data_IF_556129041865
#
_entry.id   IF_556129041865
#
_cell.length_a   1.000
_cell.length_b   1.000
_cell.length_c   1.000
_cell.angle_alpha   90.00
_cell.angle_beta   90.00
_cell.angle_gamma   90.00
#
_symmetry.space_group_name_H-M   'P 1'
#
loop_
_entity.id
_entity.type
_entity.pdbx_description
1 polymer ?
#
# COMPACT_ATOMS: atom_id res chain seq x y z
N UNK A 1 -10.29 33.55 27.19
CA UNK A 1 -10.18 31.64 27.98
C UNK A 1 -9.09 31.04 26.95
N UNK A 2 -8.20 31.20 27.17
CA UNK A 2 -6.82 30.58 26.33
C UNK A 2 -6.70 28.77 26.92
N UNK A 3 -6.34 28.52 25.11
CA UNK A 3 -5.84 27.24 25.11
C UNK A 3 -5.02 26.70 24.71
N UNK A 4 -4.11 26.23 26.05
CA UNK A 4 -2.79 25.41 25.09
C UNK A 4 -2.97 24.20 24.26
N UNK A 5 -2.05 24.32 23.21
CA UNK A 5 -2.12 23.65 22.33
C UNK A 5 -0.87 22.50 22.89
N UNK A 6 -1.16 21.26 23.27
CA UNK A 6 -0.15 20.31 23.68
C UNK A 6 0.61 19.81 22.29
N UNK A 7 1.59 20.45 21.83
CA UNK A 7 2.60 19.04 20.70
C UNK A 7 2.80 18.10 21.27
N UNK A 8 2.71 16.79 21.25
CA UNK A 8 2.90 15.58 20.93
C UNK A 8 4.42 15.51 20.14
N UNK A 9 5.37 15.23 20.59
CA UNK A 9 6.96 14.87 19.73
C UNK A 9 6.62 12.99 19.83
N UNK A 10 6.59 12.87 18.79
CA UNK A 10 6.91 11.18 18.77
C UNK A 10 8.16 11.01 18.27
N UNK A 11 8.67 10.59 19.58
CA UNK A 11 9.71 9.94 19.40
C UNK A 11 10.12 8.61 18.92
N UNK A 12 10.85 8.26 17.57
CA UNK A 12 11.24 7.17 17.23
C UNK A 12 12.32 6.11 18.10
N UNK A 13 12.09 5.22 18.76
CA UNK A 13 12.58 4.76 19.12
C UNK A 13 13.10 3.13 18.18
N UNK A 14 14.55 3.13 17.85
CA UNK A 14 14.92 1.87 17.17
C UNK A 14 14.96 1.07 18.34
N UNK A 15 14.25 -0.06 18.46
CA UNK A 15 14.44 -1.17 18.83
C UNK A 15 15.40 -2.19 18.17
N UNK A 16 16.67 -2.27 18.59
CA UNK A 16 17.94 -2.86 18.01
C UNK A 16 17.55 -4.49 18.95
N UNK A 17 17.33 -5.76 17.70
CA UNK A 17 17.04 -6.83 18.62
C UNK A 17 18.16 -7.51 18.46
N UNK A 18 18.69 -8.20 20.19
CA UNK A 18 19.68 -8.56 20.38
C UNK A 18 19.43 -10.14 20.45
N UNK A 19 20.12 -10.55 19.62
CA UNK A 19 20.38 -12.06 19.90
C UNK A 19 20.52 -12.97 21.29
N UNK A 20 19.84 -13.55 22.11
CA UNK A 20 20.90 -14.30 22.94
C UNK A 20 20.47 -15.74 22.61
N UNK A 21 21.55 -16.44 21.89
CA UNK A 21 22.17 -17.86 22.12
C UNK A 21 22.27 -18.16 23.54
N UNK A 22 21.12 -18.96 23.61
CA UNK A 22 21.73 -20.11 24.93
C UNK A 22 22.33 -21.56 24.77
N UNK A 23 23.09 -21.96 24.62
CA UNK A 23 23.27 -23.44 25.01
C UNK A 23 22.97 -23.55 26.24
N UNK A 24 23.01 -24.85 26.44
CA UNK A 24 22.55 -25.58 27.43
C UNK A 24 23.10 -26.84 26.97
N UNK A 25 24.46 -27.37 27.13
CA UNK A 25 24.90 -29.19 27.64
C UNK A 25 24.88 -29.58 29.06
N UNK A 26 25.34 -30.89 28.81
CA UNK A 26 24.84 -31.94 30.06
C UNK A 26 23.76 -32.19 30.55
N UNK A 27 23.24 -33.32 30.67
CA UNK A 27 24.51 -34.51 30.74
C UNK A 27 23.74 -35.85 31.28
N UNK A 28 24.05 -37.40 30.93
CA UNK A 28 23.45 -38.00 30.49
C UNK A 28 23.00 -38.96 31.98
N UNK A 29 21.87 -39.36 32.51
CA UNK A 29 21.77 -39.96 33.92
C UNK A 29 21.34 -41.90 33.38
N UNK A 30 22.71 -42.43 33.97
CA UNK A 30 22.53 -44.09 34.01
C UNK A 30 21.47 -44.87 35.15
N UNK A 31 20.64 -45.28 34.18
CA UNK A 31 19.43 -46.39 35.43
C UNK A 31 19.42 -47.78 34.67
N UNK A 32 20.08 -48.73 35.35
CA UNK A 32 19.95 -49.76 34.98
C UNK A 32 18.70 -50.74 35.54
N UNK A 33 18.43 -51.71 34.19
CA UNK A 33 17.49 -52.69 35.26
C UNK A 33 17.81 -53.92 34.75
N UNK A 34 18.64 -54.86 35.24
CA UNK A 34 18.78 -56.36 35.00
C UNK A 34 17.38 -57.02 34.88
N UNK A 35 17.00 -57.53 34.32
CA UNK A 35 16.29 -58.67 33.77
C UNK A 35 16.29 -59.47 32.84
N UNK A 36 16.93 -60.82 32.58
CA UNK A 36 16.63 -61.67 31.55
C UNK A 36 17.19 -62.95 32.27
N UNK A 37 15.75 -63.64 32.72
CA UNK A 37 15.93 -65.19 32.65
C UNK A 37 15.39 -66.10 31.33
N UNK A 38 16.02 -67.15 30.88
CA UNK A 38 15.09 -68.19 29.95
C UNK A 38 14.50 -67.83 28.49
N UNK A 39 16.12 -68.78 27.74
CA UNK A 39 15.73 -69.26 26.65
C UNK A 39 14.22 -69.41 25.70
N UNK A 40 14.52 -69.82 24.21
CA UNK A 40 14.73 -70.94 23.78
C UNK A 40 14.54 -70.49 21.63
N UNK A 41 15.50 -71.27 21.95
CA UNK A 41 15.70 -71.42 20.00
C UNK A 41 14.65 -71.63 19.69
N UNK A 42 14.31 -71.13 18.26
CA UNK A 42 13.86 -71.24 17.49
C UNK A 42 13.25 -70.11 15.98
N UNK A 43 14.36 -70.84 14.80
CA UNK A 43 14.26 -71.03 13.27
C UNK A 43 14.46 -69.97 12.85
N UNK A 44 15.25 -69.65 12.22
CA UNK A 44 15.39 -68.67 10.95
C UNK A 44 14.65 -69.09 10.25
N UNK A 45 13.40 -67.75 10.16
CA UNK A 45 12.49 -68.22 9.60
C UNK A 45 12.92 -67.21 8.29
N UNK A 46 13.35 -67.15 6.82
CA UNK A 46 13.97 -65.95 6.16
C UNK A 46 13.22 -65.05 6.17
N UNK A 47 13.90 -63.80 5.80
CA UNK A 47 13.20 -62.49 5.94
C UNK A 47 12.01 -62.82 4.49
N UNK A 48 11.12 -62.95 4.90
CA UNK A 48 9.70 -62.97 3.73
C UNK A 48 9.71 -61.60 3.63
N UNK A 49 10.09 -60.55 2.47
CA UNK A 49 9.90 -59.50 2.10
C UNK A 49 8.47 -58.95 2.41
N UNK A 50 8.15 -57.95 3.61
CA UNK A 50 7.07 -57.61 4.34
C UNK A 50 6.35 -56.91 2.65
N UNK A 51 5.62 -57.30 2.09
CA UNK A 51 4.86 -57.43 1.24
C UNK A 51 3.75 -56.62 1.46
N UNK A 52 3.26 -56.02 1.31
CA UNK A 52 1.61 -54.89 1.27
C UNK A 52 0.67 -56.07 0.69
N UNK A 53 -0.46 -55.88 1.41
CA UNK A 53 -1.62 -56.65 1.52
C UNK A 53 -2.70 -55.76 0.26
N UNK A 54 -3.08 -56.83 -0.91
CA UNK A 54 -3.75 -56.06 -1.98
C UNK A 54 -5.16 -55.41 -1.31
N UNK A 55 -5.35 -54.06 -1.80
CA UNK A 55 -4.95 -53.57 -3.14
C UNK A 55 -3.55 -52.23 -2.61
N UNK A 56 -3.24 -52.51 -1.86
CA UNK A 56 -1.92 -51.55 -1.36
C UNK A 56 -0.96 -51.89 -2.24
N UNK A 57 0.38 -50.78 -2.84
CA UNK A 57 1.01 -50.97 -3.44
C UNK A 57 2.37 -50.11 -2.22
N UNK A 58 3.71 -51.45 -2.20
CA UNK A 58 4.72 -50.99 -1.72
C UNK A 58 5.43 -49.65 -2.56
N UNK A 59 5.41 -48.20 -1.84
CA UNK A 59 6.18 -47.49 -2.80
C UNK A 59 7.32 -47.17 -2.09
N UNK A 60 8.07 -46.01 -2.72
CA UNK A 60 9.23 -45.82 -1.92
C UNK A 60 8.74 -44.21 -1.09
N UNK A 61 9.17 -44.26 0.47
CA UNK A 61 9.01 -42.84 1.27
C UNK A 61 9.11 -41.80 0.38
N UNK A 62 7.96 -40.44 0.72
CA UNK A 62 8.59 -39.24 0.60
C UNK A 62 9.58 -38.99 0.43
N UNK A 63 10.73 -37.52 -0.09
CA UNK A 63 12.08 -37.55 -0.25
C UNK A 63 11.82 -36.11 1.26
N UNK A 64 12.81 -35.79 1.49
CA UNK A 64 13.00 -35.32 2.74
C UNK A 64 12.76 -33.98 2.20
N UNK A 65 11.91 -33.52 3.38
CA UNK A 65 11.34 -32.04 3.07
C UNK A 65 9.73 -32.28 2.39
N UNK A 66 9.64 -33.31 2.02
CA UNK A 66 7.80 -33.47 1.59
C UNK A 66 7.35 -34.45 2.35
N UNK A 67 6.11 -34.19 2.54
CA UNK A 67 5.14 -34.44 2.94
C UNK A 67 4.32 -35.79 2.60
N UNK A 68 3.70 -36.92 3.36
CA UNK A 68 2.73 -37.40 2.35
C UNK A 68 3.39 -38.92 3.00
N UNK A 69 2.60 -40.45 2.35
CA UNK A 69 1.48 -39.83 1.39
C UNK A 69 0.60 -39.37 1.71
N UNK A 70 -0.29 -38.60 0.57
CA UNK A 70 -1.57 -38.25 1.08
C UNK A 70 -2.56 -38.58 -0.33
N UNK A 71 -4.05 -38.83 -0.04
CA UNK A 71 -4.64 -38.89 -0.92
C UNK A 71 -5.56 -37.39 -1.21
N UNK A 72 -5.43 -37.02 -2.93
CA UNK A 72 -5.80 -35.89 -2.95
C UNK A 72 -7.21 -35.83 -3.55
N UNK A 73 -7.95 -34.72 -3.19
CA UNK A 73 -9.67 -33.91 -3.49
C UNK A 73 -9.21 -32.81 -4.36
N UNK A 74 -9.66 -32.79 -5.43
CA UNK A 74 -9.76 -31.39 -5.72
C UNK A 74 -11.19 -31.08 -6.79
N UNK A 75 -12.23 -29.98 -5.75
CA UNK A 75 -13.60 -30.03 -6.41
C UNK A 75 -14.16 -28.62 -6.21
N UNK A 76 -15.47 -28.66 -6.81
CA UNK A 76 -16.16 -27.46 -6.44
C UNK A 76 -15.94 -26.91 -5.23
N UNK A 77 -16.71 -25.68 -5.51
CA UNK A 77 -16.32 -25.05 -3.80
C UNK A 77 -17.04 -25.49 -2.51
N UNK A 78 -17.17 -25.65 -1.71
CA UNK A 78 -17.95 -26.09 -0.44
C UNK A 78 -18.45 -27.26 -1.05
N UNK A 79 -17.89 -28.16 -1.72
CA UNK A 79 -18.31 -29.46 -1.88
C UNK A 79 -17.19 -30.97 -1.46
N UNK A 80 -15.96 -30.24 -0.51
CA UNK A 80 -15.02 -31.20 0.16
C UNK A 80 -15.46 -32.39 0.58
N UNK A 81 -15.22 -33.42 0.48
CA UNK A 81 -15.44 -35.02 1.10
C UNK A 81 -14.82 -34.62 2.36
N UNK A 82 -15.39 -35.38 3.34
CA UNK A 82 -14.22 -36.19 4.77
C UNK A 82 -13.29 -36.97 4.10
N UNK A 83 -12.60 -37.15 4.36
CA UNK A 83 -11.02 -37.90 4.58
C UNK A 83 -11.89 -39.17 4.54
N UNK A 84 -11.07 -40.10 3.70
CA UNK A 84 -11.69 -41.54 3.77
C UNK A 84 -10.77 -42.60 4.91
N UNK A 85 -11.55 -43.68 4.87
CA UNK A 85 -10.95 -44.48 6.31
C UNK A 85 -9.47 -44.83 5.96
N UNK A 86 -9.22 -44.99 4.62
CA UNK A 86 -7.53 -44.99 4.46
C UNK A 86 -6.57 -44.13 4.43
N UNK A 87 -7.15 -42.99 4.77
CA UNK A 87 -6.42 -41.93 4.75
C UNK A 87 -7.14 -40.68 6.09
N UNK A 88 -7.12 -41.16 6.91
CA UNK A 88 -7.98 -40.77 8.31
C UNK A 88 -7.99 -39.21 9.10
N UNK A 89 -6.64 -38.92 8.37
CA UNK A 89 -6.48 -37.78 8.97
C UNK A 89 -6.29 -35.98 7.75
N UNK A 90 -6.82 -35.53 8.02
CA UNK A 90 -6.36 -33.88 7.20
C UNK A 90 -5.58 -33.30 7.54
N UNK A 91 -4.52 -33.48 6.08
CA UNK A 91 -2.73 -33.17 6.35
C UNK A 91 -3.25 -30.91 5.95
N UNK A 92 -3.87 -30.87 4.95
CA UNK A 92 -3.89 -29.87 4.76
C UNK A 92 -5.73 -29.63 4.15
N UNK A 93 -5.94 -28.22 4.47
CA UNK A 93 -6.97 -27.32 3.15
C UNK A 93 -6.54 -26.45 2.53
N UNK A 94 -7.04 -26.33 1.22
CA UNK A 94 -6.29 -25.56 0.62
C UNK A 94 -7.57 -25.48 -0.60
N UNK A 95 -7.27 -24.14 -1.53
CA UNK A 95 -8.04 -23.60 -2.83
C UNK A 95 -7.09 -23.48 -4.11
N UNK A 96 -7.73 -23.03 -4.72
CA UNK A 96 -7.46 -23.01 -6.36
C UNK A 96 -8.34 -21.82 -6.86
N UNK A 97 -8.19 -21.21 -8.29
CA UNK A 97 -9.18 -20.62 -8.91
C UNK A 97 -9.28 -19.64 -8.10
N UNK A 98 -8.49 -18.66 -7.80
CA UNK A 98 -9.02 -17.30 -7.24
C UNK A 98 -9.54 -16.54 -8.07
N UNK A 99 -10.89 -15.67 -7.30
CA UNK A 99 -11.06 -15.06 -8.40
C UNK A 99 -12.19 -13.99 -7.63
N UNK A 100 -12.29 -13.14 -8.39
CA UNK A 100 -12.75 -11.48 -7.84
C UNK A 100 -12.71 -10.05 -9.23
N UNK A 101 -13.98 -9.50 -9.17
CA UNK A 101 -14.47 -8.87 -9.63
C UNK A 101 -13.19 -7.44 -9.27
N UNK A 102 -12.88 -6.52 -10.23
CA UNK A 102 -11.98 -5.43 -10.35
C UNK A 102 -12.95 -4.36 -9.14
N UNK A 103 -11.94 -3.73 -8.51
CA UNK A 103 -12.49 -2.36 -7.28
C UNK A 103 -13.18 -1.28 -8.44
N UNK A 104 -14.55 -1.14 -7.70
CA UNK A 104 -15.42 -0.05 -8.26
C UNK A 104 -14.68 0.74 -7.69
N UNK A 105 -14.10 2.56 -8.12
CA UNK A 105 -14.03 3.17 -7.69
C UNK A 105 -14.47 4.66 -7.15
N UNK A 106 -14.08 5.48 -6.39
CA UNK A 106 -14.83 6.54 -6.73
C UNK A 106 -14.18 7.45 -7.31
N UNK A 107 -15.37 8.21 -8.21
CA UNK A 107 -14.75 9.36 -8.93
C UNK A 107 -13.92 10.34 -8.63
N UNK A 108 -12.68 10.29 -9.50
CA UNK A 108 -12.02 11.66 -8.56
C UNK A 108 -12.31 12.74 -8.88
N UNK A 109 -12.25 14.11 -8.12
CA UNK A 109 -12.46 15.60 -8.39
C UNK A 109 -11.52 16.28 -7.68
N UNK A 110 -11.32 17.65 -8.43
CA UNK A 110 -10.74 18.76 -8.20
C UNK A 110 -11.12 19.75 -7.61
N UNK A 111 -10.98 19.86 -6.35
CA UNK A 111 -11.41 21.29 -5.66
C UNK A 111 -10.68 21.97 -5.80
N UNK A 112 -10.97 23.74 -6.55
CA UNK A 112 -10.38 24.99 -6.10
C UNK A 112 -10.42 25.41 -5.40
N UNK A 113 -9.03 25.60 -4.31
CA UNK A 113 -9.32 25.57 -3.01
C UNK A 113 -8.60 27.10 -2.51
N UNK A 114 -7.68 27.72 -3.57
CA UNK A 114 -7.20 29.02 -3.30
C UNK A 114 -6.67 29.14 -4.58
N UNK A 115 -7.01 30.56 -5.43
CA UNK A 115 -6.23 31.40 -5.88
C UNK A 115 -5.99 32.61 -5.25
N UNK A 116 -4.56 32.80 -5.64
CA UNK A 116 -3.60 34.21 -4.91
C UNK A 116 -3.34 35.14 -5.90
N UNK A 117 -4.10 36.16 -5.56
CA UNK A 117 -3.89 37.47 -6.62
C UNK A 117 -2.69 38.44 -6.04
N UNK A 118 -1.39 38.91 -6.91
CA UNK A 118 -0.73 39.38 -6.50
C UNK A 118 -0.32 40.49 -7.53
N UNK A 119 0.46 41.63 -7.03
CA UNK A 119 0.44 42.57 -7.83
C UNK A 119 1.71 43.25 -7.41
N UNK A 120 2.65 44.09 -8.38
CA UNK A 120 3.63 45.02 -8.29
C UNK A 120 3.34 46.48 -8.35
N UNK A 121 3.62 46.99 -7.04
CA UNK A 121 4.09 48.54 -7.10
C UNK A 121 5.27 49.00 -7.08
N UNK A 122 5.40 50.05 -8.04
CA UNK A 122 6.17 49.94 -8.68
C UNK A 122 7.11 51.81 -8.23
N UNK A 123 7.93 52.15 -7.64
CA UNK A 123 8.74 53.26 -7.31
C UNK A 123 9.52 53.78 -8.09
N UNK A 124 9.40 54.89 -8.38
CA UNK A 124 10.46 55.85 -9.10
C UNK A 124 11.25 57.04 -8.45
N UNK A 125 12.43 57.10 -8.74
CA UNK A 125 12.72 58.83 -8.27
C UNK A 125 12.66 59.76 -9.37
N UNK A 126 11.42 59.63 -10.52
CA UNK A 126 11.15 60.59 -11.38
C UNK A 126 9.57 60.55 -11.70
N UNK A 127 9.16 61.81 -11.87
CA UNK A 127 7.19 61.53 -11.96
C UNK A 127 6.85 60.92 -13.59
N UNK A 128 5.75 60.37 -13.28
CA UNK A 128 5.44 59.17 -14.16
C UNK A 128 6.03 59.15 -15.14
N UNK A 129 5.97 60.17 -16.01
CA UNK A 129 6.22 60.83 -17.21
C UNK A 129 7.80 60.58 -17.81
N UNK A 130 8.72 60.71 -16.79
CA UNK A 130 10.05 60.96 -16.64
C UNK A 130 10.72 59.10 -16.88
N UNK A 131 12.21 59.75 -17.30
CA UNK A 131 12.29 58.03 -17.05
C UNK A 131 13.22 57.78 -15.85
N UNK A 132 13.15 57.02 -15.19
CA UNK A 132 13.68 56.98 -13.77
C UNK A 132 15.14 55.99 -14.12
N UNK A 133 15.85 56.62 -13.26
CA UNK A 133 17.20 56.07 -12.96
C UNK A 133 17.31 54.79 -11.36
N UNK A 134 16.35 54.95 -10.92
CA UNK A 134 16.26 53.87 -10.23
C UNK A 134 14.76 53.40 -9.91
N UNK A 135 14.48 52.07 -9.87
CA UNK A 135 13.50 51.55 -9.47
C UNK A 135 13.03 50.42 -8.48
N UNK A 136 12.10 50.97 -7.95
CA UNK A 136 11.90 49.24 -6.62
C UNK A 136 10.77 48.90 -6.79
N UNK A 137 10.46 47.47 -6.46
CA UNK A 137 8.99 47.31 -6.64
C UNK A 137 8.84 46.59 -5.58
N UNK A 138 7.45 46.77 -4.99
CA UNK A 138 6.58 45.88 -3.91
C UNK A 138 5.90 44.57 -4.35
N UNK A 139 5.69 43.35 -4.29
CA UNK A 139 4.81 42.98 -4.41
C UNK A 139 3.97 42.89 -3.16
N UNK A 140 2.57 42.78 -2.98
CA UNK A 140 1.01 43.14 -2.51
C UNK A 140 0.29 42.21 -3.22
N UNK A 141 -0.28 41.27 -2.01
CA UNK A 141 -1.41 39.93 -2.03
C UNK A 141 -2.41 40.81 -1.95
N UNK A 142 -3.46 40.29 -2.03
CA UNK A 142 -4.81 40.79 -1.83
C UNK A 142 -5.11 40.87 -0.56
N UNK A 143 -5.79 41.86 0.29
CA UNK A 143 -6.10 41.56 1.43
C UNK A 143 -5.02 41.79 2.61
N UNK A 144 -3.04 41.30 2.43
CA UNK A 144 -2.53 42.04 3.26
C UNK A 144 -2.00 43.02 3.03
N UNK A 145 -1.49 43.55 4.31
CA UNK A 145 -0.70 44.61 4.92
C UNK A 145 0.47 44.93 4.19
N UNK A 146 1.24 45.31 3.89
CA UNK A 146 2.73 45.27 3.45
C UNK A 146 3.40 46.83 3.72
N UNK A 147 4.61 46.50 4.36
CA UNK A 147 5.01 47.30 5.46
C UNK A 147 6.41 48.19 3.96
N UNK A 148 5.96 49.48 4.11
CA UNK A 148 7.41 49.83 3.07
C UNK A 148 8.57 49.98 3.43
N UNK A 149 9.78 49.70 2.64
CA UNK A 149 11.19 49.75 3.09
C UNK A 149 11.34 51.28 3.50
N UNK A 150 11.87 51.48 4.63
CA UNK A 150 12.18 53.37 5.18
C UNK A 150 12.68 53.86 3.70
N UNK A 151 13.27 53.29 2.69
CA UNK A 151 14.81 54.19 2.23
C UNK A 151 13.96 54.32 0.74
N UNK A 152 12.38 54.58 0.53
CA UNK A 152 12.00 55.28 -0.84
C UNK A 152 11.17 56.30 -0.17
N UNK A 153 12.49 57.49 -0.85
CA UNK A 153 11.41 58.61 -1.43
C UNK A 153 11.14 58.79 -2.84
N UNK A 154 10.30 58.26 -3.11
CA UNK A 154 10.10 58.07 -4.89
C UNK A 154 9.88 59.54 -4.91
N UNK A 155 9.88 60.06 -6.78
CA UNK A 155 9.07 60.96 -7.34
C UNK A 155 7.64 60.31 -7.79
N UNK A 156 7.83 59.58 -8.11
CA UNK A 156 6.32 58.49 -8.29
C UNK A 156 5.78 57.06 -8.08
N UNK A 157 4.59 56.93 -7.83
CA UNK A 157 4.46 55.27 -7.91
C UNK A 157 3.58 55.06 -8.94
N UNK A 158 3.54 53.84 -9.62
CA UNK A 158 2.79 53.27 -10.56
C UNK A 158 2.67 51.64 -9.67
N UNK A 159 0.87 51.40 -9.89
CA UNK A 159 0.33 50.09 -9.50
C UNK A 159 0.29 49.39 -10.99
N UNK A 160 1.01 48.33 -11.07
CA UNK A 160 0.87 47.20 -12.26
C UNK A 160 0.03 46.50 -12.39
N UNK A 161 -1.27 45.88 -12.90
CA UNK A 161 -1.60 44.94 -13.16
C UNK A 161 -1.59 43.96 -12.13
N UNK A 162 -2.50 42.67 -12.43
CA UNK A 162 -1.99 41.97 -11.69
C UNK A 162 -0.98 40.88 -12.46
N UNK A 163 -0.28 40.13 -11.48
CA UNK A 163 0.72 38.94 -12.35
C UNK A 163 -0.37 37.86 -12.32
N UNK A 164 -0.18 36.50 -13.70
CA UNK A 164 -0.72 35.50 -13.22
C UNK A 164 -0.86 34.59 -12.21
N UNK A 165 -2.23 34.70 -11.95
CA UNK A 165 -2.60 34.12 -10.40
C UNK A 165 -2.23 32.63 -10.22
N UNK A 166 -1.76 32.57 -9.06
CA UNK A 166 -1.21 31.18 -8.57
C UNK A 166 -2.57 30.66 -7.90
N UNK A 167 -2.26 29.37 -7.88
CA UNK A 167 -3.33 28.53 -7.57
C UNK A 167 -3.08 26.33 -7.51
N UNK A 168 -3.78 26.10 -6.57
CA UNK A 168 -3.52 24.78 -6.43
C UNK A 168 -4.93 23.95 -6.43
N UNK A 169 -5.42 22.82 -7.17
CA UNK A 169 -6.09 21.79 -6.23
C UNK A 169 -6.04 20.86 -5.58
N UNK A 170 -7.11 20.66 -4.24
CA UNK A 170 -6.72 19.40 -3.99
C UNK A 170 -7.33 18.46 -4.50
N UNK A 171 -7.11 17.35 -4.53
CA UNK A 171 -7.68 16.08 -5.40
C UNK A 171 -8.38 15.26 -3.89
N UNK A 172 -9.59 14.72 -4.18
CA UNK A 172 -10.27 13.62 -3.88
C UNK A 172 -10.66 12.55 -4.23
N UNK A 173 -11.54 11.78 -3.74
CA UNK A 173 -12.34 10.64 -4.88
C UNK A 173 -11.00 9.59 -4.53
N UNK A 174 -11.25 8.24 -5.42
CA UNK A 174 -10.07 7.43 -5.47
C UNK A 174 -10.51 6.32 -4.51
N UNK A 175 -11.43 6.61 -3.45
CA UNK A 175 -11.59 5.52 -2.39
C UNK A 175 -11.70 4.08 -3.19
N UNK A 176 -11.50 2.84 -2.95
CA UNK A 176 -11.79 1.34 -3.17
C UNK A 176 -12.81 1.03 -2.71
N UNK A 177 -13.97 0.36 -3.50
CA UNK A 177 -14.86 -0.54 -2.68
C UNK A 177 -14.24 -1.74 -3.47
N UNK A 178 -14.42 -3.48 -2.80
CA UNK A 178 -13.70 -4.82 -3.02
C UNK A 178 -15.30 -5.17 -2.92
N UNK A 179 -15.52 -6.67 -3.68
CA UNK A 179 -16.43 -7.02 -3.22
C UNK A 179 -15.39 -8.58 -2.49
N UNK A 180 -15.85 -9.06 -1.96
CA UNK A 180 -15.31 -10.60 -0.77
C UNK A 180 -14.48 -11.47 -2.23
N UNK A 181 -13.33 -11.88 -2.23
CA UNK A 181 -13.30 -12.91 -3.20
C UNK A 181 -13.13 -14.38 -2.87
N UNK A 182 -13.75 -15.04 -3.78
CA UNK A 182 -14.11 -16.68 -4.09
C UNK A 182 -13.30 -17.06 -4.87
N UNK A 183 -13.41 -18.61 -4.32
CA UNK A 183 -12.46 -19.68 -4.87
C UNK A 183 -13.24 -20.37 -5.83
N UNK A 184 -12.80 -20.56 -6.90
CA UNK A 184 -13.27 -21.91 -7.92
C UNK A 184 -13.06 -23.17 -7.60
N UNK A 185 -12.33 -23.29 -6.61
CA UNK A 185 -11.80 -25.32 -6.31
C UNK A 185 -11.55 -24.81 -4.76
N UNK A 186 -11.87 -26.07 -4.35
CA UNK A 186 -11.63 -26.61 -3.08
C UNK A 186 -10.49 -28.13 -3.16
N UNK A 187 -9.80 -28.10 -2.39
CA UNK A 187 -8.63 -28.73 -2.12
C UNK A 187 -8.46 -29.08 -0.57
N UNK A 188 -8.33 -30.60 -0.38
CA UNK A 188 -8.17 -31.41 0.35
C UNK A 188 -7.30 -32.36 1.02
N UNK A 189 -6.08 -32.60 1.12
CA UNK A 189 -4.88 -33.53 1.61
C UNK A 189 -5.47 -34.44 2.32
N UNK A 190 -5.69 -35.92 2.67
CA UNK A 190 -5.48 -36.63 3.63
C UNK A 190 -4.32 -37.53 3.38
N UNK A 191 -3.71 -37.52 4.70
CA UNK A 191 -2.72 -38.26 5.32
C UNK A 191 -2.81 -39.50 5.78
N UNK A 192 -1.77 -40.64 5.68
CA UNK A 192 -1.81 -41.85 6.25
C UNK A 192 -1.04 -42.43 6.98
N UNK A 193 -0.39 -42.87 7.85
CA UNK A 193 0.56 -43.39 8.67
C UNK A 193 0.68 -44.63 8.28
N UNK A 194 1.71 -45.23 7.05
CA UNK A 194 1.16 -46.33 6.68
C UNK A 194 2.67 -47.64 7.28
N UNK A 195 2.18 -48.73 7.23
CA UNK A 195 3.05 -49.90 7.58
C UNK A 195 4.10 -49.50 6.51
N UNK A 196 5.53 -50.31 6.87
CA UNK A 196 6.64 -50.31 6.11
C UNK A 196 6.44 -51.71 5.28
N UNK A 197 7.66 -51.69 4.17
CA UNK A 197 7.35 -52.80 3.43
C UNK A 197 8.88 -52.98 2.78
N UNK A 198 8.92 -53.94 2.29
CA UNK A 198 10.53 -54.52 1.86
C UNK A 198 11.40 -52.70 0.98
N UNK A 199 10.49 -52.24 0.23
CA UNK A 199 11.15 -51.01 -0.26
C UNK A 199 11.01 -49.96 0.11
N UNK A 200 9.59 -49.96 1.01
CA UNK A 200 9.30 -48.40 1.49
C UNK A 200 7.99 -48.12 2.48
N UNK A 201 7.07 -47.86 1.83
CA UNK A 201 5.83 -48.06 2.68
C UNK A 201 4.58 -48.62 1.62
N UNK A 202 3.51 -49.07 2.66
CA UNK A 202 2.38 -49.60 1.97
C UNK A 202 1.32 -48.74 1.92
N UNK A 203 0.89 -48.06 0.44
CA UNK A 203 0.02 -47.16 0.39
C UNK A 203 -1.04 -47.94 -0.49
N UNK A 204 -2.57 -47.60 -0.07
CA UNK A 204 -3.63 -48.25 -0.63
C UNK A 204 -3.84 -46.88 -1.63
N UNK A 205 -4.55 -47.79 -2.58
CA UNK A 205 -5.28 -46.61 -3.72
C UNK A 205 -6.06 -45.56 -3.24
N UNK A 206 -5.97 -44.08 -3.39
CA UNK A 206 -7.49 -43.91 -2.44
C UNK A 206 -8.44 -43.78 -3.56
N UNK A 207 -9.76 -43.42 -2.82
CA UNK A 207 -11.04 -43.89 -3.34
C UNK A 207 -12.04 -42.61 -2.51
N UNK A 208 -13.38 -42.87 -2.88
CA UNK A 208 -14.39 -42.01 -2.03
C UNK A 208 -14.51 -40.32 -2.67
N UNK A 209 -13.87 -40.91 -4.08
CA UNK A 209 -13.82 -38.93 -4.80
C UNK A 209 -12.92 -38.20 -4.80
N UNK A 210 -11.85 -39.27 -4.26
CA UNK A 210 -10.23 -38.52 -4.33
C UNK A 210 -9.72 -39.01 -5.35
N UNK A 211 -8.47 -38.31 -6.06
CA UNK A 211 -7.72 -38.91 -7.48
C UNK A 211 -7.05 -40.11 -6.85
N UNK A 212 -6.68 -40.75 -7.77
CA UNK A 212 -6.80 -42.32 -8.11
C UNK A 212 -5.22 -42.37 -7.21
N UNK A 213 -4.72 -41.08 -7.49
CA UNK A 213 -2.67 -41.00 -7.48
C UNK A 213 -2.78 -40.43 -6.55
N UNK A 214 -1.68 -41.11 -5.41
CA UNK A 214 -1.09 -40.92 -4.26
C UNK A 214 -0.37 -39.33 -4.67
N UNK A 215 -0.19 -38.59 -3.46
CA UNK A 215 1.01 -37.53 -3.61
C UNK A 215 1.54 -37.01 -2.83
N UNK A 216 2.58 -36.08 -2.57
CA UNK A 216 3.48 -35.80 -1.98
C UNK A 216 3.21 -34.31 -2.05
N UNK A 217 3.10 -33.60 -0.50
CA UNK A 217 3.15 -31.90 -0.56
C UNK A 217 4.11 -31.08 0.62
N UNK A 218 4.04 -29.90 0.19
CA UNK A 218 4.99 -28.81 1.15
C UNK A 218 4.59 -27.79 0.62
N UNK A 219 4.88 -26.66 1.91
CA UNK A 219 4.34 -25.36 1.53
C UNK A 219 5.07 -24.19 1.09
N UNK A 220 4.81 -23.65 0.07
CA UNK A 220 5.79 -22.76 -0.59
C UNK A 220 5.06 -23.46 -2.05
N UNK A 221 5.65 -22.42 -2.94
CA UNK A 221 5.67 -23.02 -4.96
C UNK A 221 7.01 -23.26 -4.62
N UNK A 222 6.90 -24.79 -5.07
CA UNK A 222 8.55 -25.29 -4.97
C UNK A 222 8.42 -26.38 -6.52
N UNK A 223 9.43 -26.34 -6.94
CA UNK A 223 9.73 -27.61 -7.96
C UNK A 223 9.32 -29.00 -7.24
N UNK A 224 8.66 -29.94 -7.60
CA UNK A 224 8.46 -30.89 -7.48
C UNK A 224 9.62 -31.89 -7.46
N UNK A 225 9.76 -32.70 -6.64
CA UNK A 225 11.02 -34.00 -6.39
C UNK A 225 11.25 -34.73 -7.61
N UNK A 226 12.49 -34.87 -8.05
CA UNK A 226 13.11 -35.69 -8.79
C UNK A 226 12.17 -36.71 -9.24
N UNK A 227 12.06 -37.78 -9.89
CA UNK A 227 11.35 -38.66 -10.20
C UNK A 227 10.07 -39.11 -9.77
N UNK A 228 9.50 -39.84 -9.02
CA UNK A 228 7.89 -40.64 -8.79
C UNK A 228 6.85 -39.61 -8.95
N UNK A 229 6.94 -38.43 -8.44
CA UNK A 229 6.28 -37.82 -8.42
C UNK A 229 6.09 -36.09 -9.58
N UNK A 230 5.77 -36.39 -10.86
CA UNK A 230 5.98 -35.68 -12.22
C UNK A 230 5.08 -34.18 -12.10
N UNK A 231 3.61 -34.47 -11.27
CA UNK A 231 2.36 -33.81 -11.76
C UNK A 231 2.72 -32.50 -10.44
N UNK A 232 3.41 -31.30 -10.89
CA UNK A 232 3.14 -30.58 -10.15
C UNK A 232 1.85 -29.96 -10.21
N UNK A 233 1.47 -29.32 -8.66
CA UNK A 233 -0.06 -28.46 -8.72
C UNK A 233 0.05 -27.85 -7.50
N UNK A 234 -0.28 -26.08 -7.73
CA UNK A 234 -0.36 -25.27 -6.44
C UNK A 234 -1.37 -24.99 -6.21
N UNK A 235 -1.73 -24.64 -5.31
CA UNK A 235 -2.76 -24.25 -4.29
C UNK A 235 -2.15 -23.53 -2.97
N UNK A 236 -3.54 -22.78 -2.76
CA UNK A 236 -3.39 -21.77 -1.81
C UNK A 236 -4.14 -21.67 -0.27
N UNK A 237 -3.54 -21.20 0.72
CA UNK A 237 -4.56 -21.06 2.11
C UNK A 237 -5.26 -19.63 2.45
N UNK A 238 -4.86 -18.81 1.64
CA UNK A 238 -4.97 -17.40 1.89
C UNK A 238 -5.18 -16.93 0.25
N UNK A 239 -6.05 -15.30 0.46
CA UNK A 239 -6.11 -14.52 -1.17
C UNK A 239 -4.82 -13.49 -1.13
N UNK A 240 -4.17 -13.35 -1.74
CA UNK A 240 -3.32 -12.55 -1.89
C UNK A 240 -4.27 -11.13 -2.77
N UNK A 241 -4.94 -10.24 -2.16
CA UNK A 241 -6.01 -9.33 -2.88
C UNK A 241 -5.32 -7.63 -3.07
N UNK A 242 -4.72 -7.46 -4.28
CA UNK A 242 -3.98 -5.89 -4.19
C UNK A 242 -5.26 -5.11 -4.90
N UNK A 243 -6.15 -5.85 -5.28
CA UNK A 243 -7.62 -4.68 -5.70
C UNK A 243 -7.40 -3.38 -5.20
N UNK A 244 -7.41 -2.11 -6.09
CA UNK A 244 -7.75 -0.82 -5.67
C UNK A 244 -8.06 0.06 -6.33
N UNK A 245 -7.71 1.66 -6.56
CA UNK A 245 -7.80 2.28 -7.38
C UNK A 245 -6.73 3.31 -7.25
N UNK A 246 -6.27 3.64 -8.74
CA UNK A 246 -5.18 4.64 -8.69
C UNK A 246 -5.83 6.05 -8.57
N UNK A 247 -4.32 6.43 -7.60
CA UNK A 247 -4.22 7.50 -6.87
C UNK A 247 -5.08 8.75 -7.43
N UNK A 248 -5.65 9.84 -7.39
CA UNK A 248 -6.57 11.08 -7.52
C UNK A 248 -5.39 11.58 -7.61
N UNK A 249 -5.61 12.36 -8.94
CA UNK A 249 -4.10 13.63 -8.89
C UNK A 249 -5.10 15.07 -9.98
N UNK A 250 -4.76 16.06 -9.85
CA UNK A 250 -5.35 17.12 -10.42
C UNK A 250 -4.02 17.87 -11.34
N UNK A 251 -4.53 18.30 -12.13
CA UNK A 251 -3.33 18.95 -13.30
C UNK A 251 -3.12 20.38 -12.60
N UNK A 252 -2.43 21.22 -12.70
CA UNK A 252 -2.23 22.60 -12.86
C UNK A 252 -3.73 23.62 -13.25
N UNK A 253 -3.74 24.18 -12.38
CA UNK A 253 -4.99 25.16 -12.43
C UNK A 253 -5.20 26.05 -13.67
N UNK A 254 -5.71 26.13 -14.12
CA UNK A 254 -6.38 27.08 -15.63
C UNK A 254 -7.49 28.15 -15.32
N UNK A 255 -7.18 29.30 -16.42
CA UNK A 255 -8.31 29.85 -15.87
C UNK A 255 -8.48 31.07 -15.03
N UNK A 256 -7.81 31.07 -13.90
CA UNK A 256 -8.01 31.47 -12.76
C UNK A 256 -7.70 33.34 -13.46
N UNK A 257 -8.27 34.02 -13.02
CA UNK A 257 -7.79 35.38 -12.99
C UNK A 257 -8.25 36.32 -11.88
N UNK A 258 -7.52 37.81 -11.70
CA UNK A 258 -7.71 38.35 -10.85
C UNK A 258 -8.20 39.76 -11.66
N UNK A 259 -9.26 40.23 -11.31
CA UNK A 259 -9.85 41.75 -11.64
C UNK A 259 -9.97 42.55 -10.30
N UNK A 260 -10.41 44.02 -10.81
CA UNK A 260 -10.41 44.99 -9.70
C UNK A 260 -9.62 45.13 -8.99
N UNK A 261 -9.54 46.28 -8.41
CA UNK A 261 -8.90 46.76 -7.06
C UNK A 261 -8.56 47.49 -7.20
N UNK A 262 -7.77 48.26 -6.13
CA UNK A 262 -6.86 49.67 -5.95
C UNK A 262 -6.02 48.63 -4.50
N UNK A 263 -4.94 50.29 -4.77
CA UNK A 263 -3.66 50.17 -3.91
C UNK A 263 -4.36 51.46 -2.95
N UNK A 264 -4.36 51.21 -1.49
CA UNK A 264 -4.21 52.43 -0.54
C UNK A 264 -3.25 52.54 0.19
N UNK A 265 -2.50 53.82 -0.06
CA UNK A 265 -1.00 54.30 0.59
C UNK A 265 -1.40 54.42 1.98
N UNK A 266 -1.11 53.81 3.31
CA UNK A 266 -0.96 54.66 4.27
C UNK A 266 -0.29 55.20 5.36
N UNK A 267 -0.29 55.96 5.82
CA UNK A 267 0.64 56.84 6.56
C UNK A 267 1.16 55.78 8.14
N UNK A 268 1.15 54.93 8.15
CA UNK A 268 1.06 53.78 9.52
C UNK A 268 1.21 52.84 8.83
N UNK A 269 2.00 52.00 9.56
CA UNK A 269 2.57 50.61 9.49
C UNK A 269 1.41 49.67 9.97
N UNK A 270 0.58 48.33 9.51
CA UNK A 270 -0.35 47.59 9.65
C UNK A 270 -1.76 48.11 9.14
N UNK A 271 -1.36 49.14 7.96
CA UNK A 271 -2.45 49.88 7.03
C UNK A 271 -3.38 50.63 8.17
N UNK A 272 -3.37 51.16 9.11
CA UNK A 272 -3.83 52.55 10.23
C UNK A 272 -4.32 53.42 9.47
N UNK A 273 -5.63 53.94 9.74
CA UNK A 273 -5.70 55.53 9.31
C UNK A 273 -6.04 55.48 8.06
N UNK A 274 -6.85 56.35 7.09
CA UNK A 274 -7.29 56.59 6.16
C UNK A 274 -5.87 56.46 5.03
N UNK A 275 -6.23 55.54 4.14
CA UNK A 275 -5.60 55.63 2.77
C UNK A 275 -5.44 57.00 1.85
N UNK A 276 -4.02 57.26 1.56
CA UNK A 276 -4.49 58.38 1.03
C UNK A 276 -2.92 58.58 0.04
N UNK A 277 -2.82 58.32 -1.06
CA UNK A 277 -3.79 58.60 -2.44
C UNK A 277 -4.34 57.11 -2.48
N UNK A 278 -5.78 56.93 -3.00
CA UNK A 278 -5.61 55.07 -3.44
C UNK A 278 -6.14 55.30 -5.35
N UNK A 279 -5.21 54.24 -5.55
CA UNK A 279 -4.65 53.63 -6.73
C UNK A 279 -5.34 52.76 -7.64
N UNK A 280 -5.94 53.05 -8.40
CA UNK A 280 -6.38 52.24 -9.37
C UNK A 280 -5.10 51.67 -9.86
N UNK A 281 -5.52 49.99 -10.63
CA UNK A 281 -4.69 49.84 -11.18
C UNK A 281 -4.16 49.76 -12.88
N UNK A 282 -3.24 49.81 -13.03
CA UNK A 282 -2.32 50.44 -14.10
C UNK A 282 -2.04 52.03 -14.09
N UNK A 283 -2.58 52.36 -12.82
CA UNK A 283 -2.80 54.01 -12.48
C UNK A 283 -0.92 54.25 -12.13
N UNK A 284 -0.52 55.73 -12.66
CA UNK A 284 0.32 56.38 -11.81
C UNK A 284 0.41 57.63 -11.18
N UNK A 285 1.19 57.74 -10.45
CA UNK A 285 0.62 59.45 -9.51
C UNK A 285 2.05 59.45 -9.00
N UNK A 286 2.10 61.44 -9.34
CA UNK A 286 3.12 61.98 -8.71
C UNK A 286 2.99 62.72 -7.34
N UNK A 287 1.96 62.03 -6.55
CA UNK A 287 1.52 62.43 -5.71
C UNK A 287 2.89 62.27 -4.34
N UNK A 288 2.86 62.88 -3.65
CA UNK A 288 3.77 62.45 -2.67
C UNK A 288 3.45 61.30 -1.88
N UNK A 289 4.14 60.25 -1.79
CA UNK A 289 4.03 59.30 -0.80
C UNK A 289 5.16 59.26 0.14
N UNK A 290 6.07 60.12 0.35
CA UNK A 290 6.93 60.04 1.50
C UNK A 290 6.62 59.50 2.77
N UNK A 291 5.46 59.83 3.35
CA UNK A 291 4.89 59.65 4.62
C UNK A 291 4.28 58.29 4.32
N UNK A 292 4.05 57.40 3.21
CA UNK A 292 3.82 56.19 3.73
C UNK A 292 4.38 54.98 4.08
N UNK A 293 3.95 53.98 5.25
CA UNK A 293 4.57 53.28 5.68
C UNK A 293 4.63 52.27 5.59
N UNK A 294 2.85 51.78 4.99
CA UNK A 294 2.15 50.39 4.55
C UNK A 294 1.39 50.44 2.72
N UNK A 295 1.24 49.32 2.43
CA UNK A 295 0.42 49.10 1.28
C UNK A 295 -0.86 48.01 1.71
N UNK A 296 -1.27 48.30 1.04
CA UNK A 296 -3.30 47.10 0.89
C UNK A 296 -3.54 47.42 0.06
N UNK A 297 -3.64 45.88 -1.20
CA UNK A 297 -4.62 45.84 -2.28
C UNK A 297 -5.84 45.46 -1.26
N UNK A 298 -6.82 46.48 -2.17
CA UNK A 298 -8.25 45.78 -1.68
C UNK A 298 -8.92 45.85 -3.11
N UNK A 299 -10.32 45.25 -2.58
CA UNK A 299 -11.40 44.98 -3.73
C UNK A 299 -11.17 44.30 -5.18
N UNK A 300 -10.42 42.96 -4.30
CA UNK A 300 -9.91 42.11 -5.27
C UNK A 300 -11.26 41.54 -6.17
N UNK A 301 -11.26 41.33 -7.19
CA UNK A 301 -12.43 40.26 -7.71
C UNK A 301 -11.88 38.76 -8.38
N UNK A 302 -12.20 37.72 -7.77
CA UNK A 302 -10.70 36.64 -8.10
C UNK A 302 -12.00 35.51 -8.74
N UNK A 303 -11.84 35.16 -10.06
CA UNK A 303 -12.59 34.14 -10.62
C UNK A 303 -11.37 32.74 -10.28
N UNK A 304 -12.31 32.19 -9.86
CA UNK A 304 -11.78 30.88 -9.93
C UNK A 304 -11.77 30.00 -10.99
N UNK A 305 -10.11 29.41 -10.98
CA UNK A 305 -9.54 28.24 -12.49
C UNK A 305 -10.06 27.20 -12.07
N UNK A 306 -10.08 25.80 -13.25
CA UNK A 306 -10.52 24.77 -13.31
C UNK A 306 -9.08 23.92 -12.71
N UNK A 307 -9.11 23.01 -12.65
CA UNK A 307 -8.19 21.80 -12.60
C UNK A 307 -8.60 20.21 -13.18
N UNK A 308 -8.42 19.86 -14.58
CA UNK A 308 -8.73 18.84 -14.97
C UNK A 308 -8.60 17.45 -13.81
N UNK A 309 -8.91 16.48 -13.76
CA UNK A 309 -8.62 15.49 -12.60
C UNK A 309 -8.42 14.21 -13.53
N UNK A 310 -7.72 12.94 -12.61
CA UNK A 310 -7.10 12.27 -13.29
C UNK A 310 -7.40 10.94 -12.23
N UNK A 311 -7.08 9.83 -12.63
CA UNK A 311 -6.69 8.76 -11.18
C UNK A 311 -8.36 8.26 -11.71
N UNK A 312 -8.32 7.31 -10.31
CA UNK A 312 -9.95 6.55 -9.85
C UNK A 312 -9.81 5.44 -10.93
N UNK A 313 -8.82 5.03 -11.48
CA UNK A 313 -8.93 4.10 -12.11
C UNK A 313 -8.65 2.76 -11.47
N UNK A 314 -9.80 1.48 -11.31
CA UNK A 314 -9.29 0.14 -11.36
C UNK A 314 -7.65 -0.72 -11.20
N UNK A 315 -7.53 -1.03 -10.32
CA UNK A 315 -6.28 -1.80 -10.75
C UNK A 315 -6.01 -3.07 -9.25
N UNK A 316 -4.68 -3.76 -9.53
CA UNK A 316 -4.43 -4.67 -8.60
C UNK A 316 -5.57 -5.93 -9.33
N UNK A 317 -5.56 -7.20 -8.54
CA UNK A 317 -6.06 -8.56 -9.12
C UNK A 317 -6.47 -9.31 -7.25
N UNK A 318 -6.98 -10.01 -7.62
CA UNK A 318 -6.94 -11.15 -6.28
C UNK A 318 -5.98 -12.63 -6.97
N UNK A 319 -5.19 -12.67 -6.15
CA UNK A 319 -4.14 -14.11 -6.50
C UNK A 319 -4.28 -14.70 -5.46
N UNK A 320 -3.64 -15.90 -5.57
CA UNK A 320 -3.47 -16.87 -4.45
C UNK A 320 -2.64 -16.25 -3.48
N UNK A 321 -2.32 -16.50 -2.50
CA UNK A 321 -1.30 -16.26 -1.18
C UNK A 321 -0.97 -17.79 -0.06
N UNK A 322 -0.10 -17.40 0.47
CA UNK A 322 0.37 -18.46 0.93
C UNK A 322 0.32 -19.90 0.23
N UNK A 323 1.12 -20.18 -0.11
CA UNK A 323 1.24 -21.45 -1.66
C UNK A 323 1.59 -22.64 -1.22
N UNK A 324 1.06 -23.65 -1.56
CA UNK A 324 1.03 -25.23 -0.80
C UNK A 324 1.16 -26.15 -2.49
N UNK A 325 2.74 -26.84 -2.61
CA UNK A 325 2.53 -27.27 -3.81
C UNK A 325 2.48 -28.73 -3.72
N UNK A 326 1.61 -29.20 -4.10
CA UNK A 326 1.08 -30.99 -4.45
C UNK A 326 1.67 -31.40 -5.71
N UNK A 327 2.57 -32.67 -4.99
CA UNK A 327 3.20 -33.60 -6.12
C UNK A 327 2.45 -34.46 -6.68
N UNK A 328 1.86 -35.78 -7.61
CA UNK A 328 1.28 -36.45 -8.00
C UNK A 328 2.44 -37.27 -8.83
N UNK A 329 1.97 -38.60 -8.40
CA UNK A 329 2.76 -39.76 -9.32
C UNK A 329 1.66 -39.81 -10.80
#
# INVERSE_FOLDING_TARGET
MRRLGIFWVIAVLSLACSSRSTTRSATPDAGGSSGTDSGSGGTAGGDAAVTCDAPSQCIQPPPSGWQGPIALYTGAPNTSPACPLDYPDPAFTAHGDPTGAPATCSACTCSSNQVSCSLSVIYKNAPCAGTPTTTSTQPIKAGECVALPTSVAPGSVTVSGFAAPTGTCAPSGGSASTDTPAWGTDVLGCSIAPPQCAGGVCVPEPSGGFEPNVCVWQEGDLGCPAGLYPKKRVFYKSFADTRGCTPCACAPMVGAQCADGTVGFYPKDGCVNAASPILALGSCTDADVSTTEALKLNGVSVKAGTCAESGGDPSGSVDGGDPITVCCR
#
